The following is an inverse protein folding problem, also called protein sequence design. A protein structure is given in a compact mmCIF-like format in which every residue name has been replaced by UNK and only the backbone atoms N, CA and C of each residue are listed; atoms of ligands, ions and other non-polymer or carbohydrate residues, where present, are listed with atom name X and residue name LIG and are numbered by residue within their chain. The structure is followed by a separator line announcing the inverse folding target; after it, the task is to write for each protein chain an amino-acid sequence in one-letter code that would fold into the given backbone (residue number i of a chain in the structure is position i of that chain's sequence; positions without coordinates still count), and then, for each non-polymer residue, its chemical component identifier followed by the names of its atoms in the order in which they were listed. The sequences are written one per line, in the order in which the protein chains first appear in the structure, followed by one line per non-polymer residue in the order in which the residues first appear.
data_IF_610787801903
#
_entry.id   IF_610787801903
#
_cell.length_a   1.000
_cell.length_b   1.000
_cell.length_c   1.000
_cell.angle_alpha   90.00
_cell.angle_beta   90.00
_cell.angle_gamma   90.00
#
_symmetry.space_group_name_H-M   'P 1'
#
loop_
_entity.id
_entity.type
_entity.pdbx_description
1 polymer ?
#
# COMPACT_ATOMS: atom_id res chain seq x y z
N UNK A 1 -14.17 2.93 2.05
CA UNK A 1 -14.80 1.72 2.82
C UNK A 1 -15.71 1.29 1.48
N UNK A 2 -14.83 0.04 1.19
CA UNK A 2 -15.88 -0.60 0.63
C UNK A 2 -16.63 -1.89 1.01
N UNK A 3 -18.07 -1.52 1.31
CA UNK A 3 -18.67 -2.27 2.02
C UNK A 3 -18.97 -3.89 1.14
N UNK A 4 -18.56 -4.91 2.35
CA UNK A 4 -19.10 -5.83 2.00
C UNK A 4 -20.10 -6.01 1.09
N UNK A 5 -20.24 -6.62 0.01
CA UNK A 5 -21.38 -6.70 -0.82
C UNK A 5 -21.31 -8.12 -1.49
N UNK A 6 -22.02 -9.39 -1.33
CA UNK A 6 -22.14 -10.43 -1.99
C UNK A 6 -22.50 -10.48 -3.61
N UNK A 7 -22.19 -9.12 -4.47
CA UNK A 7 -22.65 -9.12 -5.57
C UNK A 7 -21.53 -7.88 -6.23
N UNK A 8 -20.61 -8.63 -7.58
CA UNK A 8 -20.29 -7.64 -8.20
C UNK A 8 -20.96 -6.59 -9.06
N UNK A 9 -20.76 -5.06 -8.51
CA UNK A 9 -21.43 -4.26 -9.17
C UNK A 9 -21.10 -4.04 -10.93
N UNK A 10 -22.18 -3.92 -11.74
CA UNK A 10 -21.81 -3.55 -13.03
C UNK A 10 -20.24 -1.89 -12.83
N UNK A 11 -20.09 -0.94 -11.76
CA UNK A 11 -19.51 0.21 -11.55
C UNK A 11 -18.21 -0.68 -11.43
N UNK A 12 -17.77 -1.54 -10.80
CA UNK A 12 -17.13 -2.34 -10.48
C UNK A 12 -16.16 -3.06 -11.47
N UNK A 13 -16.73 -3.34 -12.14
CA UNK A 13 -16.22 -4.06 -13.45
C UNK A 13 -16.14 -3.27 -14.73
N UNK A 14 -16.81 -1.86 -14.53
CA UNK A 14 -16.28 -0.67 -15.25
C UNK A 14 -15.25 -0.29 -15.15
N UNK A 15 -14.54 0.07 -13.90
CA UNK A 15 -13.63 0.55 -13.22
C UNK A 15 -12.34 -0.67 -13.10
N UNK A 16 -12.57 -1.85 -13.19
CA UNK A 16 -11.44 -2.81 -14.22
C UNK A 16 -10.93 -2.67 -15.28
N UNK A 17 -12.38 -2.94 -15.79
CA UNK A 17 -12.38 -2.42 -17.60
C UNK A 17 -11.49 -1.63 -18.14
N UNK A 18 -12.16 0.19 -17.39
CA UNK A 18 -11.06 1.09 -17.51
C UNK A 18 -9.83 0.82 -17.59
N UNK A 19 -9.33 0.25 -16.06
CA UNK A 19 -8.02 0.58 -15.22
C UNK A 19 -7.22 -0.54 -16.76
N UNK A 20 -7.63 -1.78 -17.09
CA UNK A 20 -7.11 -2.66 -17.90
C UNK A 20 -6.97 -1.77 -19.37
N UNK A 21 -7.65 -1.29 -19.44
CA UNK A 21 -7.91 -0.53 -21.10
C UNK A 21 -6.50 0.63 -20.87
N UNK A 22 -6.43 1.63 -19.82
CA UNK A 22 -5.23 2.68 -19.72
C UNK A 22 -3.76 2.06 -18.83
N UNK A 23 -3.84 0.54 -19.06
CA UNK A 23 -2.57 0.16 -19.19
C UNK A 23 -2.25 -0.13 -20.62
N UNK A 24 -3.17 -1.13 -21.18
CA UNK A 24 -3.30 -1.49 -22.56
C UNK A 24 -2.52 0.12 -23.87
N UNK A 25 -3.28 1.01 -23.29
CA UNK A 25 -3.17 2.19 -24.04
C UNK A 25 -1.50 2.77 -23.62
N UNK A 26 -0.72 2.59 -22.72
CA UNK A 26 0.60 2.85 -22.54
C UNK A 26 1.68 0.83 -23.06
N UNK A 27 1.10 0.30 -23.30
CA UNK A 27 1.66 -0.91 -23.50
C UNK A 27 1.92 -1.73 -22.17
N UNK A 28 1.23 -1.52 -21.06
CA UNK A 28 1.63 -2.16 -19.52
C UNK A 28 0.52 -3.10 -19.62
N UNK A 29 0.76 -4.34 -19.15
CA UNK A 29 -0.29 -5.81 -18.38
C UNK A 29 -0.40 -5.14 -17.16
N UNK A 30 -2.03 -5.60 -16.41
CA UNK A 30 -1.71 -5.44 -15.44
C UNK A 30 -1.98 -6.41 -14.56
N UNK A 31 -1.70 -6.38 -13.03
CA UNK A 31 -1.19 -7.80 -12.62
C UNK A 31 -1.79 -7.24 -11.11
N UNK A 32 -3.13 -8.18 -10.71
CA UNK A 32 -3.87 -8.04 -9.88
C UNK A 32 -3.22 -8.74 -8.56
N UNK A 33 -3.59 -8.18 -7.19
CA UNK A 33 -2.63 -9.02 -6.25
C UNK A 33 -4.11 -8.61 -5.26
N UNK A 34 -4.79 -9.52 -4.54
CA UNK A 34 -5.63 -9.89 -3.65
C UNK A 34 -5.80 -8.88 -2.29
N UNK A 35 -6.25 -8.61 -1.86
CA UNK A 35 -6.81 -7.85 -0.41
C UNK A 35 -7.89 -8.25 -0.14
N UNK A 36 -7.85 -8.06 1.49
CA UNK A 36 -9.16 -9.09 2.59
C UNK A 36 -10.22 -8.63 2.04
N UNK A 37 -10.55 -7.45 1.06
CA UNK A 37 -11.95 -7.24 0.45
C UNK A 37 -12.00 -7.55 -0.67
N UNK A 38 -10.95 -8.43 -1.82
CA UNK A 38 -11.11 -8.56 -2.68
C UNK A 38 -11.81 -10.10 -3.28
N UNK A 39 -12.96 -10.25 -2.64
CA UNK A 39 -13.27 -12.02 -2.57
C UNK A 39 -13.82 -11.80 -3.69
N UNK A 40 -14.26 -10.75 -4.53
CA UNK A 40 -14.87 -10.83 -5.97
C UNK A 40 -14.10 -10.37 -6.93
N UNK A 41 -13.07 -9.78 -6.52
CA UNK A 41 -11.91 -9.83 -7.66
C UNK A 41 -11.59 -10.97 -8.84
N UNK A 42 -11.40 -11.93 -7.99
CA UNK A 42 -11.48 -13.21 -8.56
C UNK A 42 -12.90 -13.59 -10.01
N UNK A 43 -13.70 -13.36 -9.72
CA UNK A 43 -14.90 -13.50 -10.41
C UNK A 43 -14.79 -12.14 -11.67
N UNK A 44 -14.80 -11.03 -11.17
CA UNK A 44 -14.38 -9.90 -12.01
C UNK A 44 -13.85 -9.60 -12.99
N UNK A 45 -12.34 -10.50 -12.80
CA UNK A 45 -11.12 -10.25 -13.24
C UNK A 45 -10.73 -11.23 -14.34
N UNK A 46 -10.51 -11.18 -15.76
CA UNK A 46 -10.43 -12.74 -16.28
C UNK A 46 -9.75 -13.30 -16.30
N UNK A 47 -8.55 -12.42 -16.09
CA UNK A 47 -7.17 -12.77 -15.76
C UNK A 47 -6.75 -13.39 -14.45
N UNK A 48 -5.39 -14.17 -14.05
CA UNK A 48 -4.97 -14.45 -12.64
C UNK A 48 -4.85 -13.31 -11.25
N UNK A 49 -5.68 -13.61 -10.75
CA UNK A 49 -5.40 -12.56 -9.63
C UNK A 49 -4.25 -13.50 -8.60
N UNK A 50 -3.60 -13.04 -7.99
CA UNK A 50 -2.29 -13.06 -7.09
C UNK A 50 -2.75 -13.15 -5.79
N UNK A 51 -2.33 -13.88 -5.27
CA UNK A 51 -2.01 -13.80 -3.17
C UNK A 51 -0.99 -12.74 -3.23
N UNK A 52 -0.03 -12.93 -4.00
CA UNK A 52 1.35 -12.12 -4.00
C UNK A 52 2.06 -12.56 -5.77
N UNK A 53 2.75 -11.00 -5.61
CA UNK A 53 3.54 -11.31 -7.19
C UNK A 53 4.90 -11.01 -6.51
N UNK A 54 5.51 -11.76 -7.22
CA UNK A 54 7.01 -11.71 -7.31
C UNK A 54 7.81 -10.91 -8.77
N UNK A 55 8.14 -9.75 -8.56
CA UNK A 55 8.87 -8.99 -9.48
C UNK A 55 10.56 -9.57 -9.98
N UNK A 56 10.91 -9.44 -11.28
CA UNK A 56 12.18 -9.81 -11.63
C UNK A 56 13.18 -9.30 -10.61
N UNK A 57 13.55 -8.49 -10.06
CA UNK A 57 14.27 -7.77 -8.74
C UNK A 57 14.24 -8.98 -7.81
N UNK A 58 13.01 -9.82 -7.14
CA UNK A 58 13.09 -10.24 -6.23
C UNK A 58 12.04 -9.72 -5.32
N UNK A 59 11.88 -8.29 -5.39
CA UNK A 59 10.79 -7.49 -4.71
C UNK A 59 9.21 -8.53 -4.88
N UNK A 60 9.08 -8.52 -3.59
CA UNK A 60 7.38 -9.27 -3.52
C UNK A 60 6.77 -8.14 -3.30
N UNK A 61 5.87 -7.90 -3.92
CA UNK A 61 4.14 -7.20 -4.31
C UNK A 61 3.41 -8.31 -3.12
N UNK A 62 2.35 -7.45 -2.24
CA UNK A 62 1.51 -8.34 -1.39
C UNK A 62 0.68 -7.36 -1.28
N UNK A 63 -0.61 -7.45 -0.95
CA UNK A 63 -1.66 -6.37 -0.48
C UNK A 63 -1.52 -5.98 1.18
N UNK A 64 -0.72 -7.31 2.11
CA UNK A 64 -0.23 -6.34 3.55
C UNK A 64 -0.68 -6.85 4.64
N UNK A 65 -2.19 -7.76 4.19
CA UNK A 65 -3.41 -7.81 5.50
C UNK A 65 -2.82 -9.67 5.91
N UNK A 66 -1.84 -9.70 5.63
CA UNK A 66 -1.38 -11.42 5.95
C UNK A 66 0.06 -11.40 6.04
N UNK A 67 0.90 -12.17 6.47
CA UNK A 67 1.82 -12.31 6.44
C UNK A 67 2.41 -12.81 4.59
N UNK A 68 3.50 -12.60 4.40
CA UNK A 68 3.62 -13.31 2.79
C UNK A 68 4.19 -14.26 2.79
N UNK A 69 4.10 -15.64 1.73
CA UNK A 69 4.30 -16.46 2.00
C UNK A 69 5.92 -16.74 1.71
N UNK A 70 6.47 -15.83 0.00
CA UNK A 70 7.43 -15.65 -0.01
C UNK A 70 8.48 -15.11 0.76
N UNK A 71 9.91 -15.11 0.29
CA UNK A 71 11.06 -14.24 1.02
C UNK A 71 11.64 -13.65 -0.12
N UNK A 72 12.14 -12.33 0.42
CA UNK A 72 12.57 -10.83 -0.60
C UNK A 72 13.33 -9.90 0.23
N UNK A 73 14.00 -9.16 -0.21
CA UNK A 73 15.02 -8.09 -0.08
C UNK A 73 14.11 -6.98 0.30
N UNK A 74 12.97 -7.07 -0.14
CA UNK A 74 11.52 -5.80 -0.16
C UNK A 74 10.50 -5.94 -0.53
N UNK A 75 9.59 -5.76 0.68
CA UNK A 75 8.34 -6.48 0.50
C UNK A 75 7.75 -4.76 0.44
N UNK A 76 6.98 -4.83 -0.63
CA UNK A 76 5.72 -3.88 -1.32
C UNK A 76 4.21 -4.05 -0.94
N UNK A 77 3.70 -2.98 0.27
CA UNK A 77 2.14 -3.79 0.73
C UNK A 77 1.33 -2.13 0.50
N UNK A 78 0.17 -2.31 0.99
CA UNK A 78 -0.78 -1.17 0.37
C UNK A 78 -1.48 -1.15 2.06
N UNK A 79 -2.60 -2.05 2.33
CA UNK A 79 -3.40 -2.32 3.13
C UNK A 79 -3.60 -0.97 3.86
N UNK A 80 -2.95 -0.68 5.04
CA UNK A 80 -2.57 0.53 6.28
C UNK A 80 -3.29 1.98 5.09
N UNK A 81 -2.69 1.85 3.92
CA UNK A 81 -2.80 3.11 3.85
C UNK A 81 -2.35 4.25 4.20
N UNK A 82 -0.89 4.65 4.44
CA UNK A 82 -0.33 5.47 5.25
C UNK A 82 -0.93 7.16 4.76
N UNK A 83 -1.13 8.25 5.68
CA UNK A 83 -0.97 9.52 6.14
C UNK A 83 -0.16 10.46 6.64
N UNK A 84 0.00 11.31 6.54
CA UNK A 84 1.05 11.92 7.56
C UNK A 84 0.36 13.12 7.85
N UNK A 85 0.24 13.95 9.08
CA UNK A 85 0.17 15.38 9.00
C UNK A 85 1.00 16.27 9.42
N UNK A 86 1.21 17.32 8.55
CA UNK A 86 2.42 17.70 9.28
C UNK A 86 1.72 19.56 8.84
N UNK A 87 2.14 20.40 10.21
CA UNK A 87 1.86 21.57 10.30
C UNK A 87 0.15 21.76 9.78
N UNK A 88 -0.50 21.09 10.74
CA UNK A 88 -1.75 20.53 10.49
C UNK A 88 -2.47 20.00 9.05
N UNK A 89 -1.56 20.05 8.25
CA UNK A 89 -1.87 19.38 6.55
C UNK A 89 -1.62 18.02 6.74
N UNK A 90 -2.76 17.15 6.76
CA UNK A 90 -2.20 15.60 6.09
C UNK A 90 -2.11 15.59 4.71
N UNK A 91 -1.13 14.38 4.51
CA UNK A 91 -0.73 14.13 2.94
C UNK A 91 -0.46 12.74 2.71
N UNK A 92 -1.18 11.99 2.31
CA UNK A 92 -0.62 10.24 1.58
C UNK A 92 0.97 10.62 1.35
N UNK A 93 1.62 9.60 2.19
CA UNK A 93 2.65 9.15 2.31
C UNK A 93 2.97 8.07 1.90
N UNK A 94 4.22 7.32 1.72
CA UNK A 94 5.03 5.99 1.94
C UNK A 94 5.72 5.63 2.71
N UNK A 95 5.40 4.68 3.62
CA UNK A 95 6.28 4.63 4.56
C UNK A 95 7.19 3.29 4.29
N UNK A 96 8.18 3.66 4.56
CA UNK A 96 9.56 3.09 4.36
C UNK A 96 10.46 2.18 5.59
N UNK A 97 10.65 1.24 6.13
CA UNK A 97 10.96 0.37 7.33
C UNK A 97 11.94 -0.27 6.89
N UNK A 98 12.76 0.03 6.36
CA UNK A 98 14.35 -0.75 6.56
C UNK A 98 14.39 -1.88 7.32
N UNK A 99 15.15 -2.64 7.18
CA UNK A 99 14.86 -4.06 7.63
C UNK A 99 13.60 -4.48 8.70
N UNK A 100 12.82 -3.98 8.07
CA UNK A 100 11.34 -4.09 9.13
C UNK A 100 10.98 -4.90 9.49
N UNK A 101 10.85 -6.12 8.56
CA UNK A 101 10.33 -7.30 8.51
C UNK A 101 11.57 -8.73 7.83
N UNK A 102 11.27 -9.82 8.73
CA UNK A 102 12.12 -10.98 8.41
C UNK A 102 13.83 -10.72 7.88
N UNK A 103 14.60 -9.54 8.15
CA UNK A 103 15.72 -9.40 7.58
C UNK A 103 15.33 -8.55 6.26
N UNK A 104 14.19 -7.93 6.11
CA UNK A 104 13.67 -7.55 4.49
C UNK A 104 12.97 -6.12 5.02
N UNK A 105 13.43 -4.84 3.82
CA UNK A 105 12.54 -4.06 3.55
C UNK A 105 10.85 -4.16 3.18
N UNK A 106 10.67 -2.97 3.79
CA UNK A 106 9.09 -2.70 3.85
C UNK A 106 8.81 -1.89 3.23
N UNK A 107 7.94 -1.44 1.84
CA UNK A 107 7.57 -0.02 1.71
C UNK A 107 6.12 -0.60 1.73
N UNK A 108 5.36 0.18 2.16
CA UNK A 108 4.08 0.46 2.26
C UNK A 108 3.35 1.71 2.07
N UNK A 109 2.98 1.37 0.73
CA UNK A 109 2.37 2.39 0.04
C UNK A 109 0.71 3.65 0.47
N UNK A 110 0.36 4.80 0.26
CA UNK A 110 -0.60 5.08 -0.07
C UNK A 110 -1.54 4.47 -0.76
N UNK A 111 -2.86 5.32 -0.19
CA UNK A 111 -4.03 4.75 -1.27
C UNK A 111 -3.55 5.39 -2.64
N UNK A 112 -4.15 4.74 -3.12
CA UNK A 112 -3.75 4.91 -4.95
C UNK A 112 -5.20 5.58 -5.16
N UNK A 113 -6.09 5.50 -4.62
CA UNK A 113 -7.34 6.50 -4.64
C UNK A 113 -7.31 7.69 -3.33
N UNK A 114 -8.25 8.93 -3.89
CA UNK A 114 -8.35 9.77 -2.73
C UNK A 114 -9.95 8.85 -1.84
N UNK A 115 -10.41 7.94 -2.39
CA UNK A 115 -11.36 7.87 -1.98
C UNK A 115 -11.25 7.00 -0.71
N UNK A 116 -10.31 6.48 -0.55
CA UNK A 116 -9.34 5.75 0.84
C UNK A 116 -8.25 6.98 1.24
N UNK A 117 -9.11 7.94 2.34
CA UNK A 117 -8.61 8.47 3.51
C UNK A 117 -7.17 8.39 3.72
N UNK A 118 -6.59 6.69 4.03
CA UNK A 118 -5.95 6.12 4.68
C UNK A 118 -5.78 6.20 5.59
N UNK A 119 -4.78 6.59 6.98
CA UNK A 119 -4.78 6.16 8.29
C UNK A 119 -3.91 7.23 8.46
N UNK A 120 -3.91 8.38 9.57
CA UNK A 120 -2.91 9.30 10.33
C UNK A 120 -1.50 8.22 10.80
N UNK A 121 -0.01 8.13 10.72
CA UNK A 121 0.65 7.46 11.42
C UNK A 121 1.44 8.59 12.22
N UNK A 122 1.32 9.55 12.35
CA UNK A 122 2.20 10.18 13.43
C UNK A 122 2.13 9.78 14.85
N UNK A 123 1.25 9.21 15.34
CA UNK A 123 0.93 8.28 16.03
C UNK A 123 1.06 7.20 16.84
N UNK A 124 0.58 6.67 15.52
CA UNK A 124 0.57 4.70 15.47
C UNK A 124 1.57 4.40 16.17
N UNK A 125 1.48 3.29 16.78
CA UNK A 125 2.76 1.72 16.87
C UNK A 125 2.35 1.34 15.96
N UNK A 126 3.15 -0.12 16.12
CA UNK A 126 2.89 -1.13 15.65
C UNK A 126 1.41 -2.06 15.78
N UNK A 127 1.48 -2.16 17.32
CA UNK A 127 -0.34 -2.51 17.43
C UNK A 127 -1.26 -2.00 16.41
N UNK A 128 -0.90 -0.57 16.35
CA UNK A 128 -2.35 0.21 15.88
C UNK A 128 -2.21 -0.06 14.02
N UNK A 129 -1.68 -1.00 13.31
CA UNK A 129 -1.24 -1.29 11.94
C UNK A 129 -2.08 -2.71 11.76
N UNK A 130 -3.18 -2.66 10.97
CA UNK A 130 -3.43 -3.89 10.68
C UNK A 130 -2.52 -4.53 9.31
N UNK A 131 -1.36 -3.94 9.35
CA UNK A 131 -0.71 -5.43 8.39
C UNK A 131 0.39 -5.60 9.44
N UNK A 132 1.26 -7.10 9.44
CA UNK A 132 1.91 -8.07 10.47
C UNK A 132 3.26 -7.22 9.62
N UNK A 133 3.65 -6.77 8.66
CA UNK A 133 4.66 -6.21 8.50
C UNK A 133 5.22 -5.36 9.28
N UNK A 134 4.29 -4.38 9.58
CA UNK A 134 5.01 -3.41 10.58
C UNK A 134 4.92 -3.85 12.69
N UNK A 135 6.30 -4.62 12.35
CA UNK A 135 6.74 -4.65 13.79
C UNK A 135 7.09 -4.26 14.68
N UNK A 136 7.97 -2.92 14.50
CA UNK A 136 7.75 -1.50 15.00
C UNK A 136 8.26 -0.25 14.80
N UNK A 137 6.87 0.11 14.37
CA UNK A 137 6.60 1.40 13.63
C UNK A 137 7.04 3.01 14.14
N UNK A 138 8.47 2.56 15.21
CA UNK A 138 9.32 3.32 15.09
C UNK A 138 10.54 3.59 14.08
N UNK A 139 10.82 2.57 13.59
CA UNK A 139 12.06 2.58 12.58
C UNK A 139 11.33 3.08 11.32
N UNK A 140 10.08 3.15 11.06
CA UNK A 140 9.68 3.61 9.55
C UNK A 140 9.64 4.79 9.42
N UNK A 141 9.83 5.49 8.30
CA UNK A 141 10.11 6.93 7.75
C UNK A 141 9.12 7.16 6.49
N UNK A 142 8.75 8.45 6.47
CA UNK A 142 7.32 8.80 5.77
C UNK A 142 8.04 9.24 4.71
N UNK A 143 7.49 9.08 3.86
CA UNK A 143 8.01 9.25 2.15
C UNK A 143 7.06 10.02 1.94
N UNK A 144 7.08 11.64 1.14
CA UNK A 144 6.18 12.30 1.01
C UNK A 144 6.49 13.07 -0.76
N UNK A 145 5.53 12.25 -1.49
CA UNK A 145 5.94 13.41 -2.77
C UNK A 145 5.42 14.76 -2.85
N UNK A 146 6.79 15.57 -3.34
CA UNK A 146 5.80 16.91 -3.67
C UNK A 146 5.86 16.91 -5.57
N UNK A 147 4.52 17.09 -5.55
CA UNK A 147 4.36 16.84 -6.91
C UNK A 147 5.14 18.41 -7.94
N UNK A 148 4.58 19.48 -7.08
CA UNK A 148 4.90 21.30 -7.66
C UNK A 148 6.31 20.79 -7.81
N UNK A 149 7.11 20.40 -6.89
CA UNK A 149 8.81 20.19 -6.90
C UNK A 149 9.40 19.29 -7.55
N UNK A 150 8.30 18.34 -8.10
CA UNK A 150 8.88 17.02 -8.60
C UNK A 150 9.56 16.28 -7.82
N UNK A 151 10.11 16.30 -6.24
CA UNK A 151 10.82 15.59 -5.41
C UNK A 151 10.23 14.42 -4.34
N UNK A 152 10.55 13.89 -3.71
CA UNK A 152 10.36 13.04 -2.68
C UNK A 152 10.88 13.34 -1.52
N UNK A 153 10.34 13.90 -0.54
CA UNK A 153 10.93 14.67 0.82
C UNK A 153 10.45 13.42 1.58
N UNK A 154 12.18 12.74 2.20
CA UNK A 154 12.33 11.75 3.33
C UNK A 154 12.26 12.51 5.02
N UNK A 155 10.93 12.07 5.45
CA UNK A 155 11.00 12.07 7.20
C UNK A 155 12.09 11.69 8.30
N UNK A 156 11.83 12.08 8.91
CA UNK A 156 12.84 11.36 10.20
C UNK A 156 11.99 9.87 10.41
N UNK A 157 12.50 8.71 10.97
CA UNK A 157 11.48 7.57 11.55
C UNK A 157 10.30 8.17 12.38
N UNK A 158 9.64 7.61 12.51
CA UNK A 158 8.10 8.01 13.33
C UNK A 158 8.65 7.73 14.99
N UNK A 159 9.42 7.31 15.07
CA UNK A 159 10.08 6.98 16.70
C UNK A 159 10.81 8.35 17.30
N UNK A 160 11.18 9.24 16.02
CA UNK A 160 11.67 10.53 16.25
C UNK A 160 10.84 11.94 16.06
N UNK A 161 9.96 11.45 15.10
CA UNK A 161 8.72 12.39 15.12
C UNK A 161 7.98 12.49 15.71
N UNK A 162 7.27 11.39 16.74
CA UNK A 162 6.45 11.53 17.68
C UNK A 162 6.92 12.67 19.31
N UNK A 163 8.87 12.36 19.17
CA UNK A 163 8.81 13.35 20.24
C UNK A 163 8.48 14.81 20.04
N UNK A 164 8.01 15.63 18.99
CA UNK A 164 8.09 16.98 17.98
C UNK A 164 6.64 16.75 17.63
N UNK A 165 5.84 16.49 18.40
CA UNK A 165 4.33 15.79 17.51
C UNK A 165 3.17 16.11 18.82
#
# INVERSE_FOLDING_TARGET
MLHRFDRVTERSETALSALEAACSDVGATPVFVAGNHDTMLVEAWAGTVYDEFALDDGTLVSHGHRHPDGESQLHVVGHDHPTITIEGRTRPCALYGPDAYRGADVLMLPAFTRLAGGVEVNRMRAADFQSPLVRDASRFRPLVRDENAGETLTFPPLGALRRHL
#
